data_IF_325315508733
#
_entry.id   IF_325315508733
#
_cell.length_a   1.000
_cell.length_b   1.000
_cell.length_c   1.000
_cell.angle_alpha   90.00
_cell.angle_beta   90.00
_cell.angle_gamma   90.00
#
_symmetry.space_group_name_H-M   'P 1'
#
loop_
_entity.id
_entity.type
_entity.pdbx_description
1 polymer ?
#
# COMPACT_ATOMS: atom_id res chain seq x y z
N UNK A 1 50.98 -15.84 -15.89
CA UNK A 1 49.63 -14.61 -16.22
C UNK A 1 48.49 -15.33 -16.07
N UNK A 2 47.88 -15.45 -14.95
CA UNK A 2 46.76 -15.98 -14.60
C UNK A 2 45.28 -15.05 -15.63
N UNK A 3 44.53 -15.31 -16.34
CA UNK A 3 43.47 -14.46 -17.09
C UNK A 3 42.50 -14.11 -15.91
N UNK A 4 42.11 -12.83 -15.58
CA UNK A 4 41.50 -11.72 -14.75
C UNK A 4 39.79 -12.17 -15.35
N UNK A 5 39.21 -12.86 -14.08
CA UNK A 5 37.82 -13.53 -14.04
C UNK A 5 37.35 -11.65 -14.27
N UNK A 6 36.49 -11.72 -15.29
CA UNK A 6 35.35 -10.42 -15.23
C UNK A 6 34.09 -11.08 -14.70
N UNK A 7 34.04 -11.15 -13.62
CA UNK A 7 32.83 -10.65 -12.52
C UNK A 7 31.78 -10.37 -13.34
N UNK A 8 30.76 -10.91 -14.09
CA UNK A 8 29.30 -10.60 -14.68
C UNK A 8 28.91 -9.96 -13.43
N UNK A 9 29.16 -8.80 -13.70
CA UNK A 9 27.69 -7.59 -12.78
C UNK A 9 26.73 -7.89 -13.40
N UNK A 10 25.41 -8.77 -12.85
CA UNK A 10 24.33 -8.59 -12.92
C UNK A 10 23.53 -7.14 -13.22
N UNK A 11 23.23 -6.77 -14.96
CA UNK A 11 23.18 -5.48 -15.21
C UNK A 11 21.79 -5.31 -14.01
N UNK A 12 21.63 -4.38 -13.13
CA UNK A 12 21.40 -3.68 -12.42
C UNK A 12 19.55 -3.51 -13.01
N UNK A 13 18.69 -3.62 -12.16
CA UNK A 13 17.44 -3.32 -12.70
C UNK A 13 17.26 -2.00 -12.02
N UNK A 14 16.70 -0.79 -12.48
CA UNK A 14 16.85 0.48 -12.17
C UNK A 14 15.14 -0.01 -11.60
N UNK A 15 14.56 0.40 -10.21
CA UNK A 15 13.10 0.35 -9.68
C UNK A 15 12.67 1.78 -10.18
N UNK A 16 11.27 1.94 -10.41
CA UNK A 16 10.88 3.65 -10.62
C UNK A 16 9.32 3.34 -10.07
N UNK A 17 8.74 3.72 -9.87
CA UNK A 17 7.21 4.05 -9.31
C UNK A 17 6.35 5.56 -9.89
N UNK A 18 5.04 5.22 -9.69
CA UNK A 18 4.36 6.43 -10.49
C UNK A 18 2.94 5.96 -10.26
N UNK A 19 2.19 6.98 -10.35
CA UNK A 19 0.62 6.99 -10.98
C UNK A 19 -0.15 7.56 -11.79
N UNK A 20 -1.48 6.85 -12.01
CA UNK A 20 -2.02 7.59 -13.28
C UNK A 20 -3.29 8.06 -12.24
N UNK A 21 -3.22 9.86 -12.07
CA UNK A 21 -4.06 10.17 -11.18
C UNK A 21 -5.48 10.25 -12.08
N UNK A 22 -6.27 9.86 -11.46
CA UNK A 22 -7.30 10.16 -12.09
C UNK A 22 -8.50 10.91 -11.25
N UNK A 23 -9.55 11.34 -11.98
CA UNK A 23 -10.76 12.10 -11.15
C UNK A 23 -12.00 12.00 -12.11
N UNK A 24 -13.32 12.18 -11.94
CA UNK A 24 -14.49 11.96 -12.43
C UNK A 24 -14.61 13.62 -12.06
N UNK A 25 -14.86 14.16 -13.91
CA UNK A 25 -15.71 15.66 -13.98
C UNK A 25 -17.54 15.53 -14.12
N UNK A 26 -18.08 15.28 -13.62
CA UNK A 26 -19.13 15.04 -14.29
C UNK A 26 -19.34 13.46 -15.12
N UNK A 27 -19.63 13.39 -16.50
CA UNK A 27 -19.62 11.71 -17.15
C UNK A 27 -18.29 11.33 -17.56
N UNK A 28 -17.59 12.44 -17.47
CA UNK A 28 -16.12 11.81 -17.76
C UNK A 28 -14.96 11.77 -16.90
N UNK A 29 -14.20 11.14 -17.43
CA UNK A 29 -12.59 10.73 -16.79
C UNK A 29 -11.57 11.79 -17.34
N UNK A 30 -10.99 12.14 -16.15
CA UNK A 30 -9.66 13.07 -16.62
C UNK A 30 -8.53 12.79 -16.10
N UNK A 31 -7.47 12.30 -16.52
CA UNK A 31 -6.39 11.95 -16.07
C UNK A 31 -5.15 13.54 -15.98
N UNK A 32 -4.42 13.22 -14.98
CA UNK A 32 -3.16 13.86 -15.06
C UNK A 32 -2.27 13.36 -15.92
N UNK A 33 -1.66 14.92 -16.43
CA UNK A 33 -0.75 13.96 -16.79
C UNK A 33 0.71 14.71 -17.08
N UNK A 34 2.22 14.99 -17.01
CA UNK A 34 3.41 15.90 -17.36
C UNK A 34 3.78 16.10 -18.19
N UNK A 35 5.02 16.98 -18.52
CA UNK A 35 5.82 17.25 -19.68
C UNK A 35 6.89 17.39 -19.22
N UNK A 36 7.80 17.12 -19.76
CA UNK A 36 9.43 17.31 -19.20
C UNK A 36 10.40 17.46 -20.79
N UNK A 37 10.53 18.72 -20.24
CA UNK A 37 11.17 19.62 -21.53
C UNK A 37 12.38 19.18 -21.63
N UNK A 38 13.15 18.38 -20.83
CA UNK A 38 14.82 17.95 -21.70
C UNK A 38 14.29 16.26 -22.69
N UNK A 39 12.80 16.02 -22.73
CA UNK A 39 12.86 15.00 -23.30
C UNK A 39 11.56 15.46 -24.69
N UNK A 40 10.82 16.37 -24.24
CA UNK A 40 10.03 17.40 -25.41
C UNK A 40 8.91 15.77 -25.12
N UNK A 41 8.60 15.44 -24.21
CA UNK A 41 7.48 14.35 -23.58
C UNK A 41 6.22 14.38 -23.02
N UNK A 42 5.18 13.90 -22.98
CA UNK A 42 4.24 13.95 -22.56
C UNK A 42 3.78 12.27 -21.96
N UNK A 43 4.14 11.94 -20.44
CA UNK A 43 4.03 10.95 -19.73
C UNK A 43 3.53 11.01 -18.13
N UNK A 44 2.84 9.82 -17.73
CA UNK A 44 2.25 9.62 -16.64
C UNK A 44 3.68 9.86 -15.07
N UNK A 45 3.10 10.62 -14.44
CA UNK A 45 3.95 10.79 -13.57
C UNK A 45 4.99 9.68 -12.56
N UNK A 46 6.13 10.12 -12.41
CA UNK A 46 7.00 8.58 -12.15
C UNK A 46 8.76 9.18 -11.96
N UNK A 47 9.07 8.56 -11.01
CA UNK A 47 10.41 8.42 -10.86
C UNK A 47 11.03 7.57 -10.22
N UNK A 48 12.40 7.56 -9.91
CA UNK A 48 13.57 6.44 -9.22
C UNK A 48 12.93 6.19 -7.54
N UNK A 49 13.22 4.88 -7.36
CA UNK A 49 12.60 4.23 -5.98
C UNK A 49 13.94 5.18 -5.46
N UNK A 50 14.22 5.92 -4.22
CA UNK A 50 14.96 6.23 -3.30
C UNK A 50 15.76 5.02 -2.42
N UNK A 51 16.79 5.16 -1.64
CA UNK A 51 17.28 4.25 -1.00
C UNK A 51 16.02 4.17 0.18
N UNK A 52 15.90 2.72 0.92
CA UNK A 52 14.99 2.01 1.87
C UNK A 52 13.68 2.76 1.64
N UNK A 53 13.40 3.01 0.00
CA UNK A 53 11.92 3.52 -0.22
C UNK A 53 11.04 2.30 -0.44
N UNK A 54 9.63 2.17 -0.07
CA UNK A 54 8.82 1.32 -1.21
C UNK A 54 8.80 1.73 -2.18
N UNK A 55 7.88 0.91 -3.76
CA UNK A 55 8.04 1.11 -4.75
C UNK A 55 6.17 1.85 -4.74
N UNK A 56 5.24 2.24 -2.93
CA UNK A 56 4.46 2.78 -3.20
C UNK A 56 4.82 3.86 -2.86
N UNK A 57 5.21 4.58 -2.08
CA UNK A 57 5.79 5.28 -1.23
C UNK A 57 6.24 6.22 -1.88
N UNK A 58 7.31 5.83 -3.09
CA UNK A 58 8.19 6.38 -4.26
C UNK A 58 6.84 6.82 -5.13
N UNK A 59 5.81 6.09 -5.63
CA UNK A 59 4.49 6.61 -6.43
C UNK A 59 3.90 7.86 -5.74
N UNK A 60 3.85 7.67 -4.21
CA UNK A 60 2.85 8.97 -3.84
C UNK A 60 3.92 10.30 -4.21
N UNK A 61 5.53 9.82 -3.60
CA UNK A 61 6.44 10.98 -3.90
C UNK A 61 6.76 11.64 -4.81
N UNK A 62 6.72 10.93 -6.22
CA UNK A 62 6.68 11.73 -7.01
C UNK A 62 5.81 12.26 -7.61
N UNK A 63 4.68 11.24 -7.53
CA UNK A 63 3.34 12.19 -8.06
C UNK A 63 3.23 14.13 -7.60
N UNK A 64 3.74 14.01 -6.23
CA UNK A 64 3.69 15.27 -5.45
C UNK A 64 4.52 16.07 -5.67
N UNK A 65 6.16 15.24 -6.08
CA UNK A 65 6.72 16.20 -6.64
C UNK A 65 6.99 16.93 -8.05
N UNK A 66 6.08 16.03 -8.68
CA UNK A 66 6.39 16.59 -10.70
C UNK A 66 4.99 17.03 -10.76
N UNK A 67 4.08 17.10 -9.97
CA UNK A 67 2.54 17.63 -10.01
C UNK A 67 2.11 18.52 -8.97
N UNK A 68 2.69 18.50 -7.95
CA UNK A 68 2.39 19.15 -6.76
C UNK A 68 0.99 18.75 -6.12
N UNK A 69 0.41 17.40 -6.50
CA UNK A 69 -1.04 17.16 -6.22
C UNK A 69 -0.33 15.89 -4.88
N UNK A 70 -1.11 15.93 -4.03
CA UNK A 70 -1.50 14.74 -2.97
C UNK A 70 -2.15 13.86 -3.55
N UNK A 71 -2.16 12.32 -3.36
CA UNK A 71 -2.89 11.13 -3.88
C UNK A 71 -2.79 10.30 -2.82
N UNK A 72 -3.80 9.74 -3.02
CA UNK A 72 -4.23 8.61 -2.23
C UNK A 72 -4.20 6.69 -3.40
N UNK A 73 -3.37 5.96 -3.29
CA UNK A 73 -3.34 4.89 -4.26
C UNK A 73 -4.91 4.09 -3.94
N UNK A 74 -5.09 3.56 -5.34
CA UNK A 74 -6.19 2.72 -5.80
C UNK A 74 -5.70 1.36 -6.27
N UNK A 75 -5.97 0.33 -7.42
CA UNK A 75 -5.46 -0.58 -7.54
C UNK A 75 -3.95 -0.41 -8.16
N UNK A 76 -3.29 -1.72 -8.09
CA UNK A 76 -2.13 -1.81 -8.79
C UNK A 76 -2.55 -1.44 -10.75
N UNK A 77 -1.55 -0.97 -11.49
CA UNK A 77 -1.76 -1.49 -12.53
C UNK A 77 -0.66 -2.33 -13.12
N UNK A 78 -0.23 -2.70 -14.62
CA UNK A 78 0.38 -2.70 -15.12
C UNK A 78 1.88 -2.44 -15.19
N UNK A 79 2.87 -3.49 -15.39
CA UNK A 79 4.32 -2.78 -14.54
C UNK A 79 4.77 -2.32 -16.08
N UNK A 80 5.65 -1.60 -16.30
CA UNK A 80 6.15 -1.24 -17.46
C UNK A 80 7.75 -1.51 -17.28
N UNK A 81 8.30 -2.21 -18.64
CA UNK A 81 9.69 -2.86 -18.40
C UNK A 81 10.73 -2.47 -20.03
N UNK A 82 11.78 -1.28 -19.66
CA UNK A 82 12.03 -1.23 -21.14
C UNK A 82 13.87 -1.59 -20.55
N UNK A 83 14.34 -1.36 -21.65
CA UNK A 83 16.02 -1.29 -21.66
C UNK A 83 16.22 -0.13 -21.53
N UNK A 84 17.30 1.25 -20.40
CA UNK A 84 17.99 1.94 -20.70
C UNK A 84 19.45 2.10 -21.39
N UNK A 85 19.36 3.55 -21.75
CA UNK A 85 20.95 3.62 -22.73
C UNK A 85 22.00 2.84 -22.64
N UNK A 86 22.28 2.73 -21.05
CA UNK A 86 23.49 1.93 -20.46
C UNK A 86 23.07 0.35 -20.47
N UNK A 87 22.14 -0.03 -21.37
CA UNK A 87 22.20 -1.30 -21.33
C UNK A 87 21.37 -2.08 -19.86
N UNK A 88 21.39 -1.39 -19.11
CA UNK A 88 20.47 -1.84 -17.65
C UNK A 88 19.08 -1.91 -18.23
N UNK A 89 18.23 -2.33 -17.14
CA UNK A 89 16.46 -2.61 -17.36
C UNK A 89 15.93 -1.57 -16.20
N UNK A 90 14.69 -0.96 -16.60
CA UNK A 90 13.89 -0.27 -16.13
C UNK A 90 12.87 -0.72 -15.77
N UNK A 91 11.95 -1.14 -14.52
CA UNK A 91 10.80 -1.45 -14.58
C UNK A 91 10.23 -0.23 -13.35
N UNK A 92 9.43 0.07 -14.25
CA UNK A 92 8.34 0.79 -13.61
C UNK A 92 6.65 -0.07 -12.96
N UNK A 93 6.84 0.80 -11.49
CA UNK A 93 5.24 0.02 -11.18
C UNK A 93 4.42 1.12 -11.41
N UNK A 94 3.06 1.01 -11.89
CA UNK A 94 1.54 1.79 -11.86
C UNK A 94 0.76 1.72 -10.88
N UNK A 95 0.36 2.88 -9.95
CA UNK A 95 -1.22 2.52 -9.78
C UNK A 95 -2.02 3.56 -10.64
N UNK A 96 -3.42 2.98 -10.23
CA UNK A 96 -4.43 3.95 -10.35
C UNK A 96 -4.26 4.84 -9.25
N UNK A 97 -4.36 6.47 -9.13
CA UNK A 97 -4.61 6.95 -8.07
C UNK A 97 -5.83 8.22 -7.88
N UNK A 98 -5.86 8.36 -6.96
CA UNK A 98 -7.19 10.20 -6.98
C UNK A 98 -6.58 10.64 -6.00
N UNK A 99 -7.03 12.16 -6.00
CA UNK A 99 -6.32 12.93 -5.34
C UNK A 99 -6.95 13.02 -4.39
N UNK A 100 -6.53 13.17 -3.16
CA UNK A 100 -6.25 13.17 -1.56
C UNK A 100 -7.46 14.30 -1.18
N UNK A 101 -8.14 14.34 -0.30
CA UNK A 101 -9.09 14.92 0.37
C UNK A 101 -8.44 15.81 0.65
N UNK A 102 -8.71 17.17 1.04
CA UNK A 102 -7.83 18.35 1.52
C UNK A 102 -7.37 17.95 2.86
N UNK A 103 -8.26 17.79 3.67
CA UNK A 103 -8.38 17.91 5.25
C UNK A 103 -7.68 16.10 5.53
N UNK A 104 -7.44 15.16 4.50
CA UNK A 104 -6.85 13.87 4.47
C UNK A 104 -5.79 13.43 5.96
N UNK A 105 -6.38 12.58 7.21
CA UNK A 105 -4.95 12.35 8.01
C UNK A 105 -4.21 11.54 7.57
N UNK A 106 -4.33 10.89 6.08
CA UNK A 106 -3.22 10.41 5.37
C UNK A 106 -2.26 11.14 4.89
N UNK A 107 -2.61 12.94 4.25
CA UNK A 107 -1.88 13.61 4.13
C UNK A 107 -0.75 13.89 5.10
N UNK A 108 -1.54 14.84 6.22
CA UNK A 108 -1.29 14.99 7.20
C UNK A 108 0.16 14.05 8.27
N UNK A 109 0.10 12.72 8.13
CA UNK A 109 1.40 11.97 8.30
C UNK A 109 2.47 11.11 7.10
N UNK A 110 2.11 12.39 5.90
CA UNK A 110 3.61 12.12 4.89
C UNK A 110 4.68 13.34 5.60
N UNK A 111 5.89 13.10 4.88
CA UNK A 111 6.57 13.77 4.83
C UNK A 111 6.66 15.31 4.01
N UNK A 112 6.99 16.67 3.82
CA UNK A 112 6.84 17.33 3.04
C UNK A 112 7.92 16.75 1.78
N UNK A 113 7.68 16.85 0.55
CA UNK A 113 8.59 16.78 -0.35
C UNK A 113 8.75 18.04 -1.32
N UNK A 114 9.70 17.83 -1.82
CA UNK A 114 10.82 18.91 -2.65
C UNK A 114 9.94 19.02 -3.85
N UNK A 115 8.90 19.94 -4.83
CA UNK A 115 8.27 19.87 -5.72
C UNK A 115 9.64 19.93 -6.88
N UNK A 116 9.32 19.33 -8.12
CA UNK A 116 10.42 19.37 -9.29
C UNK A 116 10.72 20.21 -9.93
N UNK A 117 11.78 21.05 -10.42
CA UNK A 117 12.63 22.16 -10.96
C UNK A 117 11.82 22.50 -12.64
N UNK A 118 11.44 23.54 -12.83
CA UNK A 118 11.10 23.62 -13.86
C UNK A 118 11.69 23.28 -15.69
N UNK A 119 13.10 22.59 -15.07
CA UNK A 119 14.25 22.24 -16.01
C UNK A 119 13.55 20.43 -15.95
N UNK A 120 12.81 19.90 -14.99
CA UNK A 120 12.27 18.18 -15.04
C UNK A 120 10.97 18.31 -15.47
N UNK A 121 10.15 19.31 -15.14
CA UNK A 121 8.57 19.50 -15.42
C UNK A 121 8.38 20.49 -15.43
N UNK A 122 7.97 21.14 -16.64
CA UNK A 122 7.22 22.37 -16.86
C UNK A 122 6.20 22.77 -17.11
N UNK A 123 4.86 21.64 -17.46
CA UNK A 123 3.66 21.52 -17.56
C UNK A 123 3.15 20.27 -16.66
N UNK A 124 1.63 20.99 -16.57
CA UNK A 124 0.80 19.58 -15.62
C UNK A 124 -0.41 19.57 -16.09
N UNK A 125 -1.51 18.80 -16.66
CA UNK A 125 -2.24 19.34 -17.80
C UNK A 125 -3.65 17.86 -16.74
N UNK A 126 -4.35 18.36 -16.48
CA UNK A 126 -5.91 17.82 -16.50
C UNK A 126 -6.46 17.71 -18.19
N UNK A 127 -6.23 16.21 -18.15
CA UNK A 127 -6.96 16.26 -19.87
C UNK A 127 -8.19 14.89 -19.50
N UNK A 128 -8.41 14.99 -20.40
CA UNK A 128 -9.92 14.04 -20.74
C UNK A 128 -9.43 12.87 -21.42
N UNK A 129 -9.33 11.38 -21.50
CA UNK A 129 -9.08 10.32 -21.97
C UNK A 129 -8.46 10.18 -23.03
N UNK A 130 -9.59 10.94 -24.25
CA UNK A 130 -9.62 11.01 -25.69
C UNK A 130 -8.06 12.22 -25.53
N UNK A 131 -8.40 13.03 -24.92
CA UNK A 131 -7.23 13.98 -24.98
C UNK A 131 -5.68 13.48 -24.83
N UNK A 132 -5.87 12.83 -23.57
CA UNK A 132 -5.09 12.20 -22.60
C UNK A 132 -3.80 11.44 -23.94
N UNK A 133 -4.58 10.23 -24.64
CA UNK A 133 -4.54 9.30 -25.44
C UNK A 133 -3.32 9.93 -26.34
N UNK A 134 -4.24 11.13 -26.93
CA UNK A 134 -3.48 11.64 -28.61
C UNK A 134 -1.96 12.50 -27.32
N UNK A 135 -2.49 12.76 -26.45
CA UNK A 135 -0.54 13.71 -25.95
C UNK A 135 -0.05 13.07 -25.21
N UNK A 136 -0.23 11.78 -24.73
CA UNK A 136 1.02 10.68 -24.96
C UNK A 136 2.22 10.15 -25.61
N UNK A 137 3.01 10.47 -25.03
CA UNK A 137 4.13 10.63 -26.27
C UNK A 137 4.70 8.73 -26.65
N UNK A 138 4.47 8.15 -25.38
CA UNK A 138 4.89 6.15 -25.63
C UNK A 138 3.77 5.61 -25.72
N UNK A 139 3.62 4.60 -26.15
CA UNK A 139 2.69 3.13 -26.07
C UNK A 139 2.17 3.09 -25.44
N UNK A 140 3.55 2.54 -23.71
CA UNK A 140 2.94 1.67 -22.65
C UNK A 140 2.36 2.64 -22.07
N UNK A 141 2.23 3.85 -21.90
CA UNK A 141 1.45 5.14 -21.34
C UNK A 141 -0.15 4.89 -21.71
N UNK A 142 0.13 4.87 -22.70
CA UNK A 142 -1.44 4.78 -23.34
C UNK A 142 -2.25 3.38 -23.55
N UNK A 143 -1.31 2.24 -23.00
CA UNK A 143 -1.91 1.13 -22.89
C UNK A 143 -2.06 1.08 -21.06
N UNK A 144 -1.61 1.84 -20.46
CA UNK A 144 -2.03 1.45 -19.15
C UNK A 144 -3.18 2.78 -18.81
N UNK A 145 -3.33 3.84 -19.65
CA UNK A 145 -4.52 4.71 -19.89
C UNK A 145 -6.02 3.51 -20.28
N UNK A 146 -5.59 2.77 -21.11
CA UNK A 146 -6.57 1.80 -21.60
C UNK A 146 -6.90 0.73 -21.06
N UNK A 147 -6.31 0.51 -19.55
CA UNK A 147 -6.26 -0.67 -18.32
C UNK A 147 -7.09 0.57 -17.24
N UNK A 148 -6.78 1.69 -17.16
CA UNK A 148 -7.95 2.60 -16.56
C UNK A 148 -9.14 2.73 -16.71
N UNK A 149 -9.18 3.34 -18.54
CA UNK A 149 -10.84 3.25 -19.12
C UNK A 149 -11.17 1.78 -18.14
N UNK A 150 -11.09 0.93 -18.54
CA UNK A 150 -11.09 -0.64 -18.91
C UNK A 150 -11.81 -0.76 -17.09
N UNK A 151 -10.99 -0.64 -16.43
CA UNK A 151 -11.55 -0.48 -14.78
C UNK A 151 -12.66 0.31 -14.32
N UNK A 152 -12.07 1.77 -15.13
CA UNK A 152 -13.61 2.91 -15.05
C UNK A 152 -14.97 2.11 -15.67
N UNK A 153 -14.98 2.06 -16.73
CA UNK A 153 -16.30 1.40 -17.29
C UNK A 153 -16.74 0.22 -16.71
N UNK A 154 -16.15 -0.83 -16.09
CA UNK A 154 -16.11 -2.42 -15.42
C UNK A 154 -16.42 -1.26 -14.29
N UNK A 155 -17.03 -0.59 -13.13
CA UNK A 155 -17.12 0.06 -12.35
C UNK A 155 -15.90 -0.77 -11.11
N UNK A 156 -15.12 -1.03 -11.62
CA UNK A 156 -13.77 -1.10 -10.52
C UNK A 156 -12.76 -0.33 -10.07
N UNK A 157 -12.62 1.16 -11.15
CA UNK A 157 -11.81 1.99 -10.93
C UNK A 157 -11.67 2.25 -9.45
N UNK A 158 -13.01 2.90 -9.05
CA UNK A 158 -13.21 3.27 -7.73
C UNK A 158 -13.16 2.36 -6.69
N UNK A 159 -12.39 2.40 -5.55
CA UNK A 159 -12.36 1.15 -4.40
C UNK A 159 -12.14 1.95 -3.56
N UNK A 160 -12.33 1.14 -1.95
CA UNK A 160 -11.45 1.32 -0.71
C UNK A 160 -11.01 0.18 -0.64
N UNK A 161 -10.42 0.22 0.57
CA UNK A 161 -8.86 -0.57 1.09
C UNK A 161 -9.41 -0.88 2.27
N UNK A 162 -9.15 -2.12 2.43
CA UNK A 162 -8.81 -2.51 3.94
C UNK A 162 -6.59 -2.98 3.59
N UNK A 163 -6.44 -2.20 4.61
CA UNK A 163 -5.13 -2.56 4.89
C UNK A 163 -4.66 -3.70 6.01
N UNK A 164 -4.64 -4.65 5.71
CA UNK A 164 -4.10 -5.99 6.85
C UNK A 164 -2.92 -5.82 7.23
N UNK A 165 -2.38 -5.66 8.76
CA UNK A 165 -0.97 -5.79 9.42
C UNK A 165 -0.97 -6.80 10.02
N UNK A 166 -0.26 -7.78 9.49
CA UNK A 166 0.25 -8.60 10.77
C UNK A 166 1.10 -7.80 12.17
N UNK A 167 1.36 -7.87 13.25
CA UNK A 167 2.12 -7.30 14.35
C UNK A 167 3.48 -7.45 13.82
N UNK A 168 4.14 -6.24 14.41
CA UNK A 168 5.63 -5.99 14.04
C UNK A 168 5.88 -7.45 14.96
N UNK A 169 7.48 -7.52 14.99
CA UNK A 169 8.63 -8.52 15.59
C UNK A 169 8.39 -8.20 17.37
N UNK A 170 7.90 -9.25 17.90
CA UNK A 170 7.17 -9.23 19.09
C UNK A 170 9.08 -9.47 20.27
N UNK A 171 9.09 -9.14 21.42
CA UNK A 171 9.80 -10.43 22.33
C UNK A 171 9.20 -11.40 22.55
N UNK A 172 10.05 -12.21 22.49
CA UNK A 172 9.96 -13.84 22.58
C UNK A 172 9.31 -13.85 23.82
N UNK A 173 8.20 -14.90 23.62
CA UNK A 173 6.95 -15.23 24.71
C UNK A 173 7.68 -15.87 26.02
N UNK A 174 8.88 -16.55 25.87
CA UNK A 174 9.89 -17.21 26.81
C UNK A 174 10.71 -16.71 27.37
N UNK A 175 10.87 -15.48 26.89
CA UNK A 175 12.12 -14.15 27.62
C UNK A 175 10.34 -13.19 28.27
N UNK A 176 9.77 -13.18 28.00
CA UNK A 176 8.60 -12.20 28.32
C UNK A 176 7.86 -12.71 29.80
N UNK A 177 7.17 -14.05 29.15
CA UNK A 177 6.16 -14.43 30.82
C UNK A 177 7.52 -15.20 31.49
N UNK A 178 8.52 -14.92 32.00
CA UNK A 178 9.74 -15.50 33.08
C UNK A 178 9.29 -15.17 34.16
N UNK A 179 8.70 -13.80 34.30
CA UNK A 179 8.16 -13.45 36.02
C UNK A 179 7.12 -14.41 36.29
N UNK A 180 7.11 -15.36 37.10
CA UNK A 180 6.05 -15.91 37.41
C UNK A 180 5.13 -15.20 38.37
N UNK A 181 4.94 -13.73 38.59
CA UNK A 181 3.44 -13.31 39.68
C UNK A 181 2.61 -13.28 39.13
N UNK A 182 2.51 -12.92 37.71
CA UNK A 182 1.39 -12.52 37.05
C UNK A 182 0.79 -13.50 36.38
N UNK A 183 -0.46 -13.09 36.23
CA UNK A 183 -1.46 -14.27 35.15
C UNK A 183 -1.23 -14.13 33.77
N UNK A 184 -0.96 -15.35 33.29
CA UNK A 184 -0.01 -15.32 31.90
C UNK A 184 -0.65 -14.97 30.71
N UNK A 185 -2.13 -14.40 31.18
CA UNK A 185 -2.66 -13.89 29.80
C UNK A 185 -2.38 -11.88 29.50
N UNK A 186 -2.75 -11.72 31.34
CA UNK A 186 -2.37 -10.68 31.63
C UNK A 186 -1.03 -10.29 30.84
N UNK A 187 0.55 -11.28 31.52
CA UNK A 187 1.01 -10.75 30.52
C UNK A 187 1.43 -10.76 29.04
N UNK A 188 1.00 -12.04 28.62
CA UNK A 188 0.74 -12.58 27.01
C UNK A 188 0.22 -10.84 26.35
N UNK A 189 -0.61 -10.46 27.06
CA UNK A 189 -1.35 -9.06 26.66
C UNK A 189 -0.51 -7.68 26.55
N UNK A 190 1.14 -8.13 27.48
CA UNK A 190 1.34 -6.72 27.55
C UNK A 190 2.68 -6.60 26.83
N UNK A 191 3.10 -7.83 26.26
CA UNK A 191 4.15 -8.11 25.44
C UNK A 191 4.50 -6.73 24.26
N UNK A 192 5.73 -6.81 24.43
CA UNK A 192 5.84 -5.05 23.83
C UNK A 192 6.19 -5.79 22.13
N UNK A 193 6.75 -5.17 21.29
CA UNK A 193 7.61 -4.74 20.14
C UNK A 193 8.84 -5.24 20.36
N UNK A 194 9.82 -5.28 20.04
CA UNK A 194 11.62 -5.12 19.88
C UNK A 194 11.57 -4.03 19.68
N UNK A 195 12.73 -3.66 20.17
CA UNK A 195 13.11 -2.23 19.83
C UNK A 195 13.94 -2.16 18.93
N UNK A 196 14.99 -2.83 18.11
CA UNK A 196 15.83 -3.38 17.32
C UNK A 196 14.67 -3.35 15.82
N UNK A 197 13.94 -4.46 15.36
CA UNK A 197 13.19 -4.84 13.90
C UNK A 197 11.85 -4.80 14.44
N UNK A 198 10.79 -4.43 15.65
CA UNK A 198 9.96 -4.16 15.84
C UNK A 198 9.21 -2.85 15.44
N UNK A 199 9.78 -2.04 16.50
CA UNK A 199 9.58 -0.52 16.45
C UNK A 199 9.91 0.19 14.89
N UNK A 200 10.83 -0.20 14.70
CA UNK A 200 11.95 0.07 13.35
C UNK A 200 10.56 0.06 12.28
N UNK A 201 10.33 -1.35 12.72
CA UNK A 201 9.27 -1.93 10.79
C UNK A 201 7.84 -1.50 11.65
N UNK A 202 7.49 -0.70 12.41
CA UNK A 202 6.58 0.35 12.90
C UNK A 202 6.33 1.63 12.35
N UNK A 203 7.89 1.88 12.36
CA UNK A 203 7.51 3.27 12.08
C UNK A 203 7.80 3.51 10.45
N UNK A 204 8.29 2.08 10.07
CA UNK A 204 8.12 2.28 8.04
C UNK A 204 7.01 1.50 7.89
N UNK A 205 5.98 1.53 8.74
CA UNK A 205 4.59 1.28 8.11
C UNK A 205 3.70 2.96 8.09
N UNK A 206 4.66 3.64 8.38
CA UNK A 206 3.76 5.23 8.28
C UNK A 206 3.73 5.70 7.05
N UNK A 207 4.72 5.89 6.06
CA UNK A 207 4.27 5.97 5.01
C UNK A 207 3.61 5.49 4.02
N UNK A 208 3.35 3.82 4.36
CA UNK A 208 2.57 3.16 3.34
C UNK A 208 1.49 2.82 3.82
N UNK A 209 0.82 3.33 5.13
CA UNK A 209 -0.54 3.22 5.44
C UNK A 209 -0.88 4.39 4.81
N UNK A 210 -0.13 5.77 4.82
CA UNK A 210 -0.76 7.21 4.86
C UNK A 210 -0.47 7.07 2.79
N UNK A 211 0.01 6.37 1.71
CA UNK A 211 0.01 6.11 0.66
C UNK A 211 -1.47 5.27 0.08
N UNK A 212 -1.96 4.73 1.04
CA UNK A 212 -3.56 4.22 0.98
C UNK A 212 -4.49 4.78 1.37
N UNK A 213 -4.04 6.07 1.68
CA UNK A 213 -5.30 6.44 2.74
C UNK A 213 -6.04 6.49 3.74
N UNK A 214 -5.07 5.47 4.22
CA UNK A 214 -5.60 4.90 5.49
C UNK A 214 -6.54 6.31 6.79
N UNK A 215 -7.27 6.30 7.09
CA UNK A 215 -8.38 7.50 7.80
C UNK A 215 -8.96 6.28 9.18
N UNK A 216 -8.69 5.27 9.15
CA UNK A 216 -8.92 4.39 10.35
C UNK A 216 -8.25 3.46 10.51
N UNK A 217 -8.17 3.32 11.90
CA UNK A 217 -7.15 2.11 12.90
C UNK A 217 -8.13 1.43 13.37
N UNK A 218 -7.77 -0.02 13.41
CA UNK A 218 -8.65 -0.89 14.11
C UNK A 218 -7.62 -1.77 14.27
N UNK A 219 -7.26 -2.33 15.51
CA UNK A 219 -6.38 -3.06 16.11
C UNK A 219 -6.48 -4.27 17.35
N UNK A 220 -5.62 -5.06 17.47
CA UNK A 220 -6.16 -6.16 18.60
C UNK A 220 -5.22 -5.36 19.92
N UNK A 221 -6.35 -5.27 20.99
CA UNK A 221 -5.93 -4.49 22.54
C UNK A 221 -4.55 -5.26 23.52
N UNK A 222 -3.88 -5.46 22.29
CA UNK A 222 -2.33 -6.14 22.65
C UNK A 222 -1.29 -5.52 22.72
N UNK A 223 -0.45 -5.54 23.44
CA UNK A 223 0.69 -4.21 23.25
C UNK A 223 1.53 -4.36 22.05
N UNK A 224 1.62 -5.46 22.02
CA UNK A 224 2.57 -5.49 20.26
C UNK A 224 1.94 -5.19 19.01
N UNK A 225 0.14 -5.28 18.83
CA UNK A 225 -0.48 -4.78 17.93
C UNK A 225 -0.77 -3.50 17.94
N UNK A 226 -0.88 -2.94 18.88
CA UNK A 226 -1.40 -1.63 19.65
C UNK A 226 -0.13 -0.31 19.21
N UNK A 227 1.47 -1.22 19.32
CA UNK A 227 2.63 -0.24 19.22
C UNK A 227 2.92 -0.66 17.98
N UNK A 228 2.44 -1.51 16.83
CA UNK A 228 2.91 -1.46 15.61
C UNK A 228 2.16 -0.26 14.71
N UNK A 229 1.15 0.13 15.47
CA UNK A 229 0.04 1.34 14.25
C UNK A 229 -0.14 2.90 15.29
N UNK A 230 0.76 2.89 16.20
CA UNK A 230 0.85 4.23 16.88
C UNK A 230 1.67 5.06 16.07
N UNK A 231 2.96 4.73 15.83
CA UNK A 231 3.43 5.91 15.00
C UNK A 231 2.66 6.00 13.59
N UNK A 232 1.88 5.33 12.93
CA UNK A 232 1.05 5.84 12.12
C UNK A 232 -0.28 6.95 12.68
N UNK A 233 -0.84 6.32 13.89
CA UNK A 233 -2.09 6.75 14.51
C UNK A 233 -1.83 8.14 14.87
N UNK A 234 -0.34 8.62 15.84
CA UNK A 234 0.21 9.83 16.35
C UNK A 234 0.62 10.83 14.91
N UNK A 235 1.13 10.09 14.18
CA UNK A 235 1.49 10.71 12.76
C UNK A 235 0.54 11.43 11.90
N UNK A 236 -0.86 10.71 11.70
CA UNK A 236 -1.92 10.92 11.09
C UNK A 236 -3.39 11.50 12.10
N UNK A 237 -2.67 11.78 13.42
CA UNK A 237 -3.78 12.71 14.20
C UNK A 237 -5.28 11.90 14.30
N UNK A 238 -4.82 10.67 14.54
CA UNK A 238 -6.16 9.43 14.56
C UNK A 238 -6.36 8.54 15.81
N UNK A 239 -7.21 8.52 16.36
CA UNK A 239 -7.44 7.47 17.61
C UNK A 239 -7.23 5.70 16.96
N UNK A 240 -6.70 4.95 18.13
CA UNK A 240 -7.06 3.96 17.82
C UNK A 240 -7.97 3.14 18.11
N UNK A 241 -8.60 2.50 17.60
CA UNK A 241 -10.04 1.39 17.72
C UNK A 241 -9.47 -0.25 18.44
N UNK A 242 -9.79 -0.50 19.20
CA UNK A 242 -9.40 -1.34 19.71
C UNK A 242 -10.58 -2.33 19.54
N UNK A 243 -10.24 -3.73 19.15
CA UNK A 243 -11.25 -4.44 19.29
C UNK A 243 -11.08 -6.30 19.99
N UNK A 244 -11.36 -6.63 20.79
CA UNK A 244 -11.17 -7.11 21.57
C UNK A 244 -11.31 -8.90 21.20
N UNK A 245 -12.19 -8.65 20.33
CA UNK A 245 -12.36 -10.15 19.24
C UNK A 245 -11.35 -10.37 18.69
N UNK A 246 -10.43 -9.56 18.25
CA UNK A 246 -8.83 -9.58 17.73
C UNK A 246 -7.55 -10.25 18.44
N UNK A 247 -8.09 -10.66 19.29
CA UNK A 247 -7.20 -10.99 20.37
C UNK A 247 -7.01 -12.57 20.21
N UNK A 248 -5.59 -13.29 20.06
CA UNK A 248 -5.49 -14.59 19.88
C UNK A 248 -6.51 -15.60 20.94
N UNK A 249 -6.53 -15.27 22.40
CA UNK A 249 -8.02 -15.62 22.97
C UNK A 249 -9.32 -15.55 22.18
N UNK A 250 -9.95 -14.39 22.85
CA UNK A 250 -10.67 -14.63 21.97
C UNK A 250 -11.38 -14.88 20.31
N UNK A 251 -10.61 -14.97 19.66
CA UNK A 251 -10.42 -16.10 18.52
C UNK A 251 -9.95 -17.26 18.61
N UNK A 252 -9.28 -17.92 19.11
CA UNK A 252 -9.38 -19.35 19.93
C UNK A 252 -11.26 -19.95 20.92
N UNK A 253 -11.36 -19.01 21.46
CA UNK A 253 -12.63 -19.50 21.70
C UNK A 253 -14.02 -19.44 21.30
N UNK A 254 -13.99 -18.26 19.96
CA UNK A 254 -14.69 -18.15 19.28
C UNK A 254 -14.03 -17.17 17.75
N UNK A 255 -14.16 -17.68 16.69
CA UNK A 255 -14.03 -16.89 15.31
C UNK A 255 -14.75 -15.84 14.73
N UNK A 256 -15.89 -16.08 15.67
CA UNK A 256 -17.47 -15.32 14.88
C UNK A 256 -17.43 -13.42 14.89
N UNK A 257 -15.99 -13.09 16.34
CA UNK A 257 -16.11 -11.97 16.58
C UNK A 257 -15.36 -11.69 15.68
N UNK A 258 -14.04 -12.24 15.28
CA UNK A 258 -13.03 -11.64 13.72
C UNK A 258 -13.69 -11.57 12.25
N UNK A 259 -14.72 -13.07 11.90
CA UNK A 259 -15.04 -12.52 11.10
C UNK A 259 -16.19 -11.47 10.80
N UNK A 260 -17.09 -10.89 11.84
CA UNK A 260 -17.78 -9.49 11.94
C UNK A 260 -17.31 -8.21 11.73
N UNK A 261 -16.29 -8.29 12.17
CA UNK A 261 -15.04 -7.15 12.21
C UNK A 261 -14.60 -7.11 11.00
N UNK A 262 -14.13 -7.77 10.42
CA UNK A 262 -12.98 -8.18 8.70
C UNK A 262 -14.68 -7.95 8.04
N UNK A 263 -15.83 -8.46 7.91
CA UNK A 263 -17.23 -8.47 6.81
C UNK A 263 -17.86 -7.14 7.29
N UNK A 264 -17.90 -6.56 8.47
CA UNK A 264 -17.90 -4.64 8.36
C UNK A 264 -17.36 -3.97 7.61
N UNK A 265 -15.94 -4.35 7.50
CA UNK A 265 -14.03 -3.17 6.95
C UNK A 265 -15.03 -3.25 5.31
N UNK A 266 -14.90 -5.04 5.11
CA UNK A 266 -14.71 -5.17 3.90
C UNK A 266 -16.65 -4.67 2.74
N UNK A 267 -17.37 -4.57 3.72
CA UNK A 267 -18.98 -4.17 3.00
C UNK A 267 -19.30 -2.95 2.78
N UNK A 268 -18.64 -2.06 3.67
CA UNK A 268 -18.94 -0.68 4.32
C UNK A 268 -18.12 0.19 3.27
N UNK A 269 -18.78 1.26 2.46
CA UNK A 269 -17.24 1.83 1.98
C UNK A 269 -17.26 3.26 2.77
N UNK A 270 -16.36 3.16 3.63
CA UNK A 270 -15.93 3.95 4.59
C UNK A 270 -14.68 4.35 4.22
N UNK A 271 -13.33 5.22 5.27
CA UNK A 271 -12.32 5.56 4.87
C UNK A 271 -11.40 4.35 4.78
N UNK A 272 -10.22 4.19 4.19
CA UNK A 272 -9.82 2.99 3.95
C UNK A 272 -8.71 2.85 5.23
N UNK A 273 -9.00 1.39 5.97
CA UNK A 273 -8.85 0.78 6.85
C UNK A 273 -7.53 0.13 7.28
N UNK A 274 -6.79 0.36 8.12
CA UNK A 274 -5.97 -0.63 8.91
C UNK A 274 -6.13 -1.43 9.94
N UNK A 275 -6.11 -2.68 9.59
CA UNK A 275 -6.56 -3.90 10.46
C UNK A 275 -5.44 -4.57 11.06
N UNK A 276 -5.20 -4.26 12.59
CA UNK A 276 -3.37 -5.14 12.84
C UNK A 276 -3.82 -5.85 13.74
N UNK A 277 -3.66 -7.48 13.47
CA UNK A 277 -3.81 -8.62 14.42
C UNK A 277 -2.67 -9.77 14.80
N UNK A 278 -3.05 -10.98 14.81
CA UNK A 278 -1.88 -12.10 15.11
C UNK A 278 -2.27 -12.82 14.21
N UNK A 279 -0.97 -13.50 13.83
CA UNK A 279 -1.10 -14.88 13.35
C UNK A 279 -2.05 -15.98 13.41
N UNK A 280 -2.24 -16.55 14.69
CA UNK A 280 -3.58 -17.81 14.48
C UNK A 280 -5.08 -17.05 14.17
N UNK A 281 -5.32 -15.10 13.75
CA UNK A 281 -6.15 -15.03 13.60
C UNK A 281 -6.19 -14.68 11.77
N UNK A 282 -5.26 -14.75 11.21
CA UNK A 282 -4.75 -14.62 10.10
C UNK A 282 -5.90 -15.61 9.22
N UNK A 283 -6.13 -16.67 9.43
CA UNK A 283 -6.74 -17.43 8.53
C UNK A 283 -8.13 -17.32 8.81
N UNK A 284 -8.65 -17.09 9.67
CA UNK A 284 -10.27 -16.58 9.56
C UNK A 284 -10.05 -15.19 8.71
N UNK A 285 -9.21 -15.01 8.81
CA UNK A 285 -9.42 -13.04 8.23
C UNK A 285 -9.27 -13.65 7.11
N UNK A 286 -8.58 -14.18 6.07
CA UNK A 286 -8.40 -15.38 4.64
C UNK A 286 -9.52 -15.63 3.88
N UNK A 287 -10.07 -16.75 4.67
CA UNK A 287 -11.15 -17.10 4.90
C UNK A 287 -12.72 -16.01 4.46
N UNK A 288 -12.51 -15.03 4.93
CA UNK A 288 -13.55 -13.95 4.88
C UNK A 288 -12.82 -13.26 3.47
N UNK A 289 -11.47 -12.77 3.60
CA UNK A 289 -11.15 -12.18 2.03
C UNK A 289 -11.22 -13.45 0.88
N UNK A 290 -11.28 -14.62 0.85
CA UNK A 290 -11.21 -15.47 -0.42
C UNK A 290 -12.59 -15.61 -0.64
N UNK A 291 -13.75 -15.15 -0.06
CA UNK A 291 -15.38 -14.62 -0.39
C UNK A 291 -15.46 -13.70 -1.09
N UNK A 292 -14.49 -12.47 -0.83
CA UNK A 292 -14.80 -11.96 -1.94
C UNK A 292 -14.12 -11.23 -2.96
N UNK A 293 -12.77 -12.29 -3.31
CA UNK A 293 -11.85 -12.52 -4.10
C UNK A 293 -12.39 -13.71 -5.07
N UNK A 294 -12.58 -12.99 -6.39
CA UNK A 294 -12.96 -13.77 -7.62
C UNK A 294 -11.97 -14.36 -8.78
N UNK A 295 -11.59 -15.49 -9.31
CA UNK A 295 -11.72 -16.28 -10.28
C UNK A 295 -9.98 -16.08 -10.17
N UNK A 296 -9.20 -15.81 -10.59
CA UNK A 296 -7.67 -15.66 -10.18
C UNK A 296 -7.03 -14.63 -8.82
N UNK A 297 -7.90 -14.11 -8.86
CA UNK A 297 -7.22 -13.08 -7.48
C UNK A 297 -7.25 -14.24 -6.79
N UNK A 298 -7.99 -15.07 -6.34
CA UNK A 298 -8.57 -16.19 -5.18
C UNK A 298 -6.38 -16.79 -4.84
N UNK A 299 -6.15 -16.57 -6.03
CA UNK A 299 -4.52 -16.86 -5.77
C UNK A 299 -3.61 -15.80 -4.85
N UNK A 300 -3.88 -14.97 -4.97
CA UNK A 300 -3.81 -13.53 -4.42
C UNK A 300 -3.47 -13.34 -3.13
N UNK A 301 -4.86 -14.40 -2.05
CA UNK A 301 -5.04 -14.54 -1.02
C UNK A 301 -3.85 -15.74 -0.28
N UNK A 302 -3.26 -15.32 0.85
CA UNK A 302 -2.38 -16.25 1.01
C UNK A 302 -3.41 -17.77 1.70
N UNK A 303 -2.80 -18.49 1.39
CA UNK A 303 -3.50 -20.15 1.86
C UNK A 303 -3.26 -20.81 2.97
N UNK A 304 -1.66 -20.35 2.92
CA UNK A 304 -0.74 -20.95 4.31
C UNK A 304 -0.41 -20.34 5.20
N UNK A 305 0.42 -20.86 6.05
CA UNK A 305 0.66 -20.16 6.94
C UNK A 305 2.38 -19.93 6.53
N UNK A 306 2.49 -19.08 6.77
CA UNK A 306 2.08 -17.96 7.95
C UNK A 306 1.25 -16.50 7.55
N UNK A 307 1.02 -16.74 6.58
CA UNK A 307 -0.01 -15.78 5.73
C UNK A 307 0.36 -14.30 5.31
N UNK A 308 0.75 -13.92 6.55
CA UNK A 308 1.95 -12.94 6.47
C UNK A 308 2.88 -13.09 7.79
N UNK A 309 3.92 -12.71 6.90
CA UNK A 309 5.38 -12.42 8.33
C UNK A 309 5.46 -11.40 8.95
N UNK A 310 6.00 -11.24 10.09
CA UNK A 310 5.93 -10.03 11.22
C UNK A 310 6.22 -8.89 10.60
N UNK A 311 5.07 -7.83 10.96
CA UNK A 311 4.96 -6.68 10.03
C UNK A 311 4.99 -6.72 8.84
N UNK A 312 4.49 -7.27 7.75
CA UNK A 312 4.01 -7.90 6.69
C UNK A 312 2.51 -7.00 6.30
N UNK A 313 2.34 -6.73 5.24
CA UNK A 313 0.91 -6.44 4.98
C UNK A 313 0.70 -7.10 3.67
N UNK A 314 -1.09 -6.62 4.28
CA UNK A 314 -1.78 -7.12 2.96
C UNK A 314 -3.30 -5.88 2.25
N UNK A 315 -3.04 -5.61 1.21
CA UNK A 315 -4.05 -4.56 0.60
C UNK A 315 -4.99 -5.24 -0.54
N UNK A 316 -6.20 -5.28 0.09
CA UNK A 316 -7.20 -5.40 -0.35
C UNK A 316 -8.31 -4.17 -1.16
N UNK A 317 -8.05 -4.45 -2.07
CA UNK A 317 -8.96 -3.11 -2.96
C UNK A 317 -10.19 -3.71 -3.42
N UNK A 318 -11.18 -3.28 -2.55
CA UNK A 318 -12.64 -3.38 -2.91
C UNK A 318 -13.49 -2.66 -3.67
N UNK A 319 -14.39 -3.08 -4.31
CA UNK A 319 -15.61 -2.37 -5.61
C UNK A 319 -16.81 -2.90 -5.53
N UNK A 320 -17.52 -1.61 -5.95
CA UNK A 320 -19.13 -2.28 -6.10
C UNK A 320 -19.49 -1.76 -6.99
N UNK A 321 -19.68 -2.64 -8.18
CA UNK A 321 -20.25 -2.25 -9.34
C UNK A 321 -21.95 -1.46 -9.62
N UNK A 322 -21.94 -0.90 -10.14
CA UNK A 322 -23.49 -0.43 -10.25
C UNK A 322 -24.19 -1.80 -9.95
N UNK A 323 -25.42 -1.70 -9.20
CA UNK A 323 -26.21 -3.00 -8.77
C UNK A 323 -25.22 -4.24 -9.10
N UNK A 324 -24.09 -3.87 -8.60
CA UNK A 324 -23.62 -5.40 -8.55
C UNK A 324 -22.98 -5.86 -6.99
N UNK A 325 -22.40 -7.19 -6.94
CA UNK A 325 -22.00 -7.43 -5.68
C UNK A 325 -20.55 -6.92 -5.42
N UNK A 326 -20.12 -6.63 -3.64
CA UNK A 326 -19.07 -5.94 -3.13
C UNK A 326 -18.01 -7.16 -3.93
N UNK A 327 -16.87 -7.03 -4.38
CA UNK A 327 -15.76 -8.10 -4.48
C UNK A 327 -14.17 -7.13 -4.22
N UNK A 328 -13.69 -7.84 -4.00
CA UNK A 328 -12.05 -7.55 -4.03
C UNK A 328 -11.44 -7.22 -5.88
N UNK A 329 -10.95 -6.98 -6.11
CA UNK A 329 -10.64 -6.29 -7.68
C UNK A 329 -9.08 -6.37 -7.30
N UNK A 330 -8.58 -6.00 -6.58
CA UNK A 330 -6.88 -6.72 -6.53
C UNK A 330 -6.76 -6.50 -5.14
N UNK A 331 -5.71 -7.37 -4.93
CA UNK A 331 -5.22 -7.88 -3.63
C UNK A 331 -3.13 -7.38 -4.12
N UNK A 332 -2.63 -6.79 -3.25
CA UNK A 332 -1.20 -6.41 -2.97
C UNK A 332 -0.74 -7.22 -1.52
N UNK A 333 0.72 -7.60 -1.26
CA UNK A 333 1.18 -8.23 -0.38
C UNK A 333 2.66 -7.51 -0.59
N UNK A 334 2.67 -7.09 0.85
CA UNK A 334 4.32 -6.38 0.72
C UNK A 334 5.00 -6.77 2.39
N UNK A 335 6.15 -6.16 2.28
CA UNK A 335 6.56 -6.09 3.67
C UNK A 335 7.27 -4.52 3.54
N UNK A 336 7.56 -3.84 4.57
CA UNK A 336 8.20 -2.04 4.66
C UNK A 336 9.33 -2.98 4.65
N UNK A 337 10.28 -2.15 3.55
CA UNK A 337 11.53 -1.88 3.51
C UNK A 337 12.07 -1.40 4.68
N UNK A 338 13.07 -2.11 5.33
CA UNK A 338 13.71 -1.20 6.56
C UNK A 338 14.62 -0.32 6.24
N UNK A 339 15.15 0.65 6.71
CA UNK A 339 16.10 1.52 6.42
C UNK A 339 17.25 0.82 7.23
N UNK A 340 18.42 0.27 6.41
CA UNK A 340 19.55 -0.36 7.53
C UNK A 340 20.04 0.70 8.71
N UNK A 341 19.69 0.62 9.66
CA UNK A 341 20.16 1.09 10.73
C UNK A 341 21.59 1.54 10.70
N UNK A 342 22.05 2.76 10.41
CA UNK A 342 23.49 3.55 10.68
C UNK A 342 23.37 3.97 12.30
#
# INVERSE_FOLDING_TARGET
MSPSSKKNRSRETVKAAGALVWRENGKHLEVLLVHRPRYDDWSIPKGKVESCESVRTCAVREVAEETGVQVILGQPLSRVRYKIGDGSRKEVHYWAARVAPEASAAVAARCAVKPASAKEIDSVEWLRVGQARKRLTYSYDRDLLGELVDLWEDGKLDTWTLVLVRHGRAVKRSVWNRPKERDKETDEATRPLTHDQGETRARALVPILAAYGVGRVITSPWKRCVDTVAPYAAAAGLDLETAGALTEMAHAQSPKGVRSVVKKVLRVREEPTALCTHRPVLPTIMGVVSQYAPGKLLRSVPDRDPWLKTGEILVVHMARRPRGKIRAVAIEKQRPVLSEGR
#
